data_IF_132910178405
#
_entry.id   IF_132910178405
#
_cell.length_a   1.000
_cell.length_b   1.000
_cell.length_c   1.000
_cell.angle_alpha   90.00
_cell.angle_beta   90.00
_cell.angle_gamma   90.00
#
_symmetry.space_group_name_H-M   'P 1'
#
loop_
_entity.id
_entity.type
_entity.pdbx_description
1 polymer ?
#
# COMPACT_ATOMS: atom_id res chain seq x y z
N UNK A 1 -3.59 25.37 5.25
CA UNK A 1 -3.45 23.85 4.26
C UNK A 1 -4.81 23.43 4.48
N UNK A 2 -5.01 22.86 3.54
CA UNK A 2 -6.55 21.96 3.53
C UNK A 2 -5.90 20.55 4.64
N UNK A 3 -7.08 20.26 5.05
CA UNK A 3 -6.88 18.59 6.11
C UNK A 3 -6.47 17.35 4.45
N UNK A 4 -5.66 16.15 5.32
CA UNK A 4 -5.58 15.36 4.39
C UNK A 4 -6.84 14.75 4.22
N UNK A 5 -8.13 14.92 4.64
CA UNK A 5 -9.75 14.44 4.28
C UNK A 5 -9.74 15.27 3.23
N UNK A 6 -9.87 16.56 3.24
CA UNK A 6 -10.38 17.34 2.47
C UNK A 6 -9.93 17.54 1.06
N UNK A 7 -8.42 17.09 1.10
CA UNK A 7 -7.65 16.57 -0.10
C UNK A 7 -8.53 15.58 -0.47
N UNK A 8 -8.14 14.42 0.00
CA UNK A 8 -9.09 13.39 -0.56
C UNK A 8 -10.21 13.38 -1.13
N UNK A 9 -11.05 14.24 -0.47
CA UNK A 9 -12.37 14.43 -1.14
C UNK A 9 -12.47 15.35 -2.15
N UNK A 10 -11.49 16.04 -1.92
CA UNK A 10 -11.27 17.31 -3.69
C UNK A 10 -10.66 16.21 -5.10
N UNK A 11 -10.41 15.21 -4.60
CA UNK A 11 -9.83 14.20 -5.94
C UNK A 11 -10.68 13.08 -6.32
N UNK A 12 -12.09 13.03 -5.38
CA UNK A 12 -12.66 11.66 -6.10
C UNK A 12 -12.99 11.44 -7.36
N UNK A 13 -13.10 12.63 -8.12
CA UNK A 13 -13.29 12.78 -10.02
C UNK A 13 -11.94 11.90 -10.24
N UNK A 14 -10.49 12.97 -9.85
CA UNK A 14 -9.33 11.62 -10.32
C UNK A 14 -9.18 10.89 -10.12
N UNK A 15 -9.74 10.17 -8.72
CA UNK A 15 -9.24 8.58 -8.69
C UNK A 15 -10.63 7.68 -8.93
N UNK A 16 -11.42 8.24 -9.54
CA UNK A 16 -12.59 7.32 -10.50
C UNK A 16 -12.33 7.11 -11.47
N UNK A 17 -11.40 8.36 -12.34
CA UNK A 17 -11.62 7.74 -13.23
C UNK A 17 -10.22 7.69 -13.79
N UNK A 18 -9.13 7.13 -12.89
CA UNK A 18 -7.73 7.04 -13.07
C UNK A 18 -7.43 5.70 -13.77
N UNK A 19 -6.76 5.32 -14.40
CA UNK A 19 -6.07 4.33 -15.44
C UNK A 19 -4.78 3.83 -14.19
N UNK A 20 -4.86 2.62 -14.81
CA UNK A 20 -5.61 1.08 -15.31
C UNK A 20 -6.17 0.57 -14.29
N UNK A 21 -6.84 1.26 -13.01
CA UNK A 21 -8.03 1.38 -11.95
C UNK A 21 -8.03 2.53 -11.19
N UNK A 22 -9.13 2.81 -10.32
CA UNK A 22 -9.15 3.54 -9.46
C UNK A 22 -7.95 3.72 -8.75
N UNK A 23 -7.24 4.93 -8.55
CA UNK A 23 -6.11 5.19 -8.04
C UNK A 23 -5.63 6.79 -7.76
N UNK A 24 -5.17 7.01 -6.93
CA UNK A 24 -4.34 8.88 -6.60
C UNK A 24 -3.19 8.32 -5.77
N UNK A 25 -2.91 9.79 -6.20
CA UNK A 25 -1.07 10.00 -5.10
C UNK A 25 -1.30 11.04 -4.78
N UNK A 26 -1.24 11.32 -3.11
CA UNK A 26 -1.06 12.31 -2.08
C UNK A 26 0.45 12.83 -1.89
N UNK A 27 0.77 13.86 -2.45
CA UNK A 27 2.13 14.49 -1.98
C UNK A 27 1.76 14.78 -0.24
N UNK A 28 2.98 15.12 0.48
CA UNK A 28 2.84 15.54 1.66
C UNK A 28 1.39 15.02 2.98
N UNK A 29 1.21 13.81 2.00
CA UNK A 29 0.11 13.48 3.08
C UNK A 29 -0.08 13.46 4.44
N UNK A 30 0.33 13.56 5.19
CA UNK A 30 0.93 13.75 6.96
C UNK A 30 1.84 14.28 7.01
N UNK A 31 1.70 15.33 8.66
CA UNK A 31 2.62 16.23 9.31
C UNK A 31 3.93 15.56 8.97
N UNK A 32 4.86 15.87 8.45
CA UNK A 32 6.28 15.49 8.79
C UNK A 32 6.93 15.47 9.83
N UNK A 33 6.43 16.55 10.97
CA UNK A 33 6.38 15.83 12.07
C UNK A 33 6.23 14.43 12.78
N UNK A 34 5.31 14.08 12.45
CA UNK A 34 4.77 13.38 12.82
C UNK A 34 5.27 11.46 12.11
N UNK A 35 5.32 11.89 10.67
CA UNK A 35 6.04 11.06 10.08
C UNK A 35 7.44 10.69 10.28
N UNK A 36 8.20 11.92 10.63
CA UNK A 36 10.12 11.92 10.94
C UNK A 36 9.79 10.53 12.83
N UNK A 37 9.14 10.57 13.17
CA UNK A 37 8.78 9.82 14.44
C UNK A 37 8.66 9.06 14.09
N UNK A 38 8.00 8.44 13.38
CA UNK A 38 7.45 7.21 12.65
C UNK A 38 8.82 6.56 12.19
N UNK A 39 9.65 7.54 11.25
CA UNK A 39 10.95 6.88 10.37
C UNK A 39 11.93 6.88 11.44
N UNK A 40 12.12 7.58 12.47
CA UNK A 40 13.08 7.29 14.09
C UNK A 40 12.71 5.84 14.44
N UNK A 41 11.82 5.22 14.56
CA UNK A 41 11.27 4.52 15.48
C UNK A 41 10.83 3.10 14.70
N UNK A 42 11.36 3.10 12.96
CA UNK A 42 11.05 1.97 12.28
C UNK A 42 12.22 0.89 12.78
N UNK A 43 11.67 -0.67 13.00
CA UNK A 43 12.62 -1.62 13.25
C UNK A 43 13.54 -2.03 12.46
N UNK A 44 15.21 -2.42 12.47
CA UNK A 44 15.55 -2.98 11.33
C UNK A 44 15.01 -4.71 10.72
N UNK A 45 15.30 -4.39 9.47
CA UNK A 45 14.78 -5.44 8.77
C UNK A 45 15.15 -6.69 9.90
N UNK A 46 16.14 -7.25 10.36
CA UNK A 46 16.18 -8.42 11.08
C UNK A 46 15.15 -8.39 12.22
N UNK A 47 14.94 -7.22 12.73
CA UNK A 47 13.76 -7.03 14.14
C UNK A 47 12.28 -7.59 13.61
N UNK A 48 12.06 -7.25 12.56
CA UNK A 48 10.64 -7.49 12.08
C UNK A 48 10.03 -9.09 12.01
N UNK A 49 9.02 -8.83 12.68
CA UNK A 49 8.67 -10.22 12.55
C UNK A 49 8.34 -11.09 11.58
N UNK A 50 8.36 -10.78 10.37
CA UNK A 50 7.77 -11.72 9.07
C UNK A 50 9.31 -11.41 7.91
N UNK A 51 9.47 -12.23 7.77
CA UNK A 51 10.50 -12.55 6.52
C UNK A 51 9.75 -13.07 5.07
N UNK A 52 9.92 -12.05 4.14
CA UNK A 52 9.71 -12.66 2.94
C UNK A 52 10.88 -13.13 2.37
N UNK A 53 11.00 -14.34 1.90
CA UNK A 53 12.71 -14.51 0.72
C UNK A 53 12.22 -16.09 -0.08
N UNK A 54 10.68 -16.21 -0.82
CA UNK A 54 10.35 -16.26 -1.94
C UNK A 54 10.68 -15.80 -3.12
N UNK A 55 10.00 -16.52 -4.03
CA UNK A 55 10.55 -16.80 -5.82
C UNK A 55 9.94 -14.87 -5.96
N UNK A 56 8.63 -14.92 -5.56
CA UNK A 56 7.86 -13.54 -5.46
C UNK A 56 7.96 -12.33 -4.87
N UNK A 57 8.44 -12.38 -3.93
CA UNK A 57 8.57 -11.32 -2.94
C UNK A 57 9.76 -11.86 -1.99
N UNK A 58 10.31 -10.80 -1.82
CA UNK A 58 12.03 -10.75 -1.11
C UNK A 58 11.69 -9.27 -0.17
N UNK A 59 11.24 -9.24 1.22
CA UNK A 59 10.63 -8.01 1.89
C UNK A 59 10.56 -8.72 3.58
N UNK A 60 11.04 -7.43 4.03
CA UNK A 60 10.07 -7.70 5.56
C UNK A 60 9.01 -7.20 5.98
N UNK A 61 8.37 -7.71 6.88
CA UNK A 61 7.35 -7.24 7.59
C UNK A 61 6.93 -7.05 9.08
N UNK A 62 6.58 -6.20 9.56
CA UNK A 62 6.02 -5.78 10.88
C UNK A 62 4.42 -5.47 10.94
N UNK A 63 3.39 -6.78 11.47
CA UNK A 63 2.29 -6.76 11.50
C UNK A 63 1.69 -6.66 13.35
N UNK A 64 2.89 -6.93 14.18
CA UNK A 64 2.82 -7.36 15.38
C UNK A 64 2.33 -5.94 16.47
N UNK A 65 1.03 -5.65 16.45
CA UNK A 65 0.85 -4.25 17.25
C UNK A 65 1.93 -4.17 18.82
N UNK A 66 2.19 -4.95 19.36
CA UNK A 66 3.23 -5.42 20.36
C UNK A 66 4.39 -4.53 20.30
N UNK A 67 4.87 -5.00 18.82
CA UNK A 67 6.45 -4.40 18.37
C UNK A 67 6.28 -3.19 17.32
N UNK A 68 5.08 -2.26 16.90
CA UNK A 68 5.21 -1.47 16.56
C UNK A 68 4.89 -0.36 17.67
N UNK A 69 5.98 1.00 17.27
CA UNK A 69 6.29 2.02 17.74
C UNK A 69 4.78 2.97 18.45
N UNK A 70 5.20 3.26 19.33
CA UNK A 70 3.84 4.75 20.09
C UNK A 70 3.82 5.40 18.91
N UNK A 71 4.19 6.43 18.15
CA UNK A 71 4.55 6.99 16.99
C UNK A 71 3.75 6.39 15.99
N UNK A 72 4.25 4.96 15.41
CA UNK A 72 3.09 4.27 14.33
C UNK A 72 2.07 3.81 14.67
N UNK A 73 1.54 3.23 15.75
CA UNK A 73 0.78 2.97 16.26
C UNK A 73 -0.26 4.43 15.94
N UNK A 74 0.11 5.50 16.54
CA UNK A 74 -0.69 6.84 16.77
C UNK A 74 -0.80 6.95 15.51
N UNK A 75 -0.02 7.03 14.41
CA UNK A 75 -0.71 7.82 12.66
C UNK A 75 -1.42 5.95 12.60
N UNK A 76 -1.44 4.71 12.59
CA UNK A 76 -1.72 3.64 12.27
C UNK A 76 -3.81 4.19 12.56
N UNK A 77 -3.73 4.43 13.79
CA UNK A 77 -5.09 4.80 14.47
C UNK A 77 -5.75 5.52 14.26
N UNK A 78 -5.00 6.95 13.49
CA UNK A 78 -5.63 8.30 12.72
C UNK A 78 -5.85 8.14 10.99
N UNK A 79 -5.04 6.95 10.47
CA UNK A 79 -5.45 6.46 10.06
C UNK A 79 -7.23 5.48 9.19
N UNK A 80 -7.23 4.48 10.48
CA UNK A 80 -8.44 3.82 10.79
C UNK A 80 -9.29 4.74 11.65
N UNK A 81 -9.45 5.83 11.78
CA UNK A 81 -10.46 6.48 12.08
C UNK A 81 -11.72 6.58 11.40
N UNK A 82 -12.58 6.78 12.21
CA UNK A 82 -13.92 7.32 11.08
C UNK A 82 -13.95 8.43 10.58
N UNK A 83 -13.27 9.20 10.69
CA UNK A 83 -12.80 10.57 10.03
C UNK A 83 -12.17 10.52 8.38
N UNK A 84 -11.10 9.29 8.52
CA UNK A 84 -10.27 8.86 7.63
C UNK A 84 -11.23 8.13 6.50
N UNK A 85 -11.76 6.89 7.36
CA UNK A 85 -12.68 6.21 6.40
C UNK A 85 -13.49 7.20 5.63
N UNK A 86 -14.53 7.73 5.80
CA UNK A 86 -15.96 9.22 5.39
C UNK A 86 -15.12 9.07 4.71
N UNK A 87 -13.52 9.80 4.91
CA UNK A 87 -12.68 10.70 3.42
C UNK A 87 -12.47 9.75 2.14
N UNK A 88 -12.66 8.36 2.47
CA UNK A 88 -12.29 7.13 1.65
C UNK A 88 -13.45 6.93 1.21
N UNK A 89 -14.51 6.96 1.60
CA UNK A 89 -15.64 6.09 1.10
C UNK A 89 -15.90 7.47 -0.05
N UNK A 90 -15.79 9.15 0.47
CA UNK A 90 -16.47 10.17 -0.27
C UNK A 90 -15.48 9.86 -1.45
N UNK A 91 -13.81 9.44 -1.35
CA UNK A 91 -12.75 10.00 -2.17
C UNK A 91 -13.64 8.27 -3.67
N UNK A 92 -13.58 7.01 -2.90
CA UNK A 92 -13.83 5.90 -3.70
C UNK A 92 -15.13 6.07 -4.02
N UNK A 93 -16.45 6.86 -3.30
CA UNK A 93 -17.66 6.03 -3.64
C UNK A 93 -18.11 4.53 -3.48
N UNK A 94 -16.69 4.03 -2.61
CA UNK A 94 -17.42 2.68 -1.87
C UNK A 94 -18.14 3.23 -0.42
N UNK A 95 -19.14 2.69 -0.12
CA UNK A 95 -19.76 2.98 1.56
C UNK A 95 -19.03 1.34 2.26
N UNK A 96 -19.66 1.72 3.40
CA UNK A 96 -19.12 0.93 4.48
C UNK A 96 -17.79 0.32 4.64
N UNK A 97 -16.92 1.20 4.25
CA UNK A 97 -15.03 0.73 4.66
C UNK A 97 -15.34 0.14 5.90
N UNK A 98 -14.12 -0.87 6.05
CA UNK A 98 -13.78 -1.35 7.53
C UNK A 98 -12.80 -1.16 7.62
N UNK A 99 -11.63 -0.60 8.21
CA UNK A 99 -9.87 -0.65 8.33
C UNK A 99 -9.86 -1.79 8.67
N UNK A 100 -9.02 -2.68 8.87
CA UNK A 100 -8.03 -3.46 9.46
C UNK A 100 -7.29 -2.85 10.66
N UNK A 101 -7.83 -3.64 11.81
CA UNK A 101 -7.22 -3.42 12.94
C UNK A 101 -6.35 -4.10 13.49
N UNK A 102 -6.19 -5.44 11.99
CA UNK A 102 -5.56 -6.51 12.62
C UNK A 102 -3.80 -6.91 11.58
N UNK A 103 -3.65 -5.82 10.76
CA UNK A 103 -2.56 -5.47 10.01
C UNK A 103 -2.29 -6.39 9.17
N UNK A 104 -3.51 -7.48 8.44
CA UNK A 104 -3.21 -8.96 8.21
C UNK A 104 -2.42 -8.55 6.64
N UNK A 105 -1.69 -8.84 6.35
CA UNK A 105 -0.67 -8.71 4.95
C UNK A 105 -0.18 -6.96 5.41
N UNK A 106 -0.86 -6.42 5.46
CA UNK A 106 -0.30 -5.19 5.94
C UNK A 106 0.67 -4.73 7.14
N UNK A 107 0.59 -3.43 8.27
CA UNK A 107 1.57 -3.08 8.59
C UNK A 107 2.81 -2.14 8.05
N UNK A 108 3.90 -2.25 8.58
CA UNK A 108 5.86 -1.78 8.33
C UNK A 108 6.02 -2.98 6.92
N UNK A 109 6.62 -2.51 6.28
CA UNK A 109 6.55 -3.12 5.31
C UNK A 109 8.39 -2.56 4.50
N UNK A 110 9.13 -3.16 4.77
CA UNK A 110 10.69 -2.69 4.43
C UNK A 110 11.30 -3.91 3.33
N UNK A 111 12.00 -3.26 2.64
CA UNK A 111 12.69 -4.00 1.19
C UNK A 111 14.33 -3.25 0.88
N UNK A 112 15.08 -4.04 1.29
CA UNK A 112 16.40 -4.21 0.83
C UNK A 112 16.94 -4.31 -0.38
N UNK A 113 18.38 -4.06 -0.83
CA UNK A 113 18.92 -4.35 -2.04
C UNK A 113 18.65 -5.57 -2.65
N UNK A 114 18.39 -5.79 -3.85
CA UNK A 114 17.93 -7.23 -4.06
C UNK A 114 16.64 -7.45 -4.13
N UNK A 115 16.09 -6.57 -2.78
CA UNK A 115 14.22 -6.92 -3.07
C UNK A 115 13.53 -6.81 -4.00
N UNK A 116 12.56 -7.48 -3.93
CA UNK A 116 11.66 -7.30 -4.77
C UNK A 116 10.06 -7.42 -4.69
N UNK A 117 8.85 -7.38 -4.88
CA UNK A 117 7.40 -7.71 -4.85
C UNK A 117 7.18 -7.37 -6.63
N UNK A 118 7.08 -9.16 -6.79
CA UNK A 118 6.41 -9.61 -8.06
C UNK A 118 4.82 -8.63 -8.35
N UNK A 119 4.43 -8.53 -9.71
CA UNK A 119 3.10 -8.24 -10.02
C UNK A 119 2.24 -9.04 -9.53
N UNK A 120 1.52 -8.49 -9.26
CA UNK A 120 0.44 -9.53 -8.48
C UNK A 120 -1.03 -8.43 -8.54
N UNK A 121 -2.07 -9.18 -7.93
CA UNK A 121 -3.23 -8.95 -7.70
C UNK A 121 -3.78 -9.62 -6.39
N UNK A 122 -3.72 -8.64 -5.16
CA UNK A 122 -4.51 -9.13 -4.17
C UNK A 122 -5.05 -9.92 -3.46
N UNK A 123 -4.90 -10.98 -2.50
CA UNK A 123 -5.93 -11.73 -2.19
C UNK A 123 -7.56 -10.88 -2.53
N UNK A 124 -8.34 -10.96 -2.37
CA UNK A 124 -10.01 -10.59 -2.64
C UNK A 124 -11.09 -10.69 -0.95
N UNK A 125 -10.43 -11.53 -0.93
CA UNK A 125 -11.85 -11.99 0.37
C UNK A 125 -10.26 -12.37 2.12
N UNK A 126 -11.15 -12.47 3.00
CA UNK A 126 -10.51 -12.28 3.90
C UNK A 126 -11.66 -13.68 5.03
N UNK A 127 -11.80 -14.99 4.55
CA UNK A 127 -11.91 -15.85 5.40
C UNK A 127 -12.51 -15.71 6.82
N UNK A 128 -11.40 -15.14 7.90
CA UNK A 128 -11.65 -15.19 8.86
C UNK A 128 -12.46 -14.16 9.72
N UNK A 129 -12.90 -13.05 8.80
CA UNK A 129 -13.54 -12.15 9.20
C UNK A 129 -14.77 -12.05 8.00
N UNK A 130 -14.65 -12.87 6.64
CA UNK A 130 -15.84 -12.72 5.89
C UNK A 130 -15.49 -11.24 5.16
N UNK A 131 -14.63 -10.37 5.11
CA UNK A 131 -14.87 -9.14 4.72
C UNK A 131 -14.30 -9.16 3.08
N UNK A 132 -14.56 -8.73 2.18
CA UNK A 132 -13.96 -7.98 1.06
C UNK A 132 -12.79 -6.78 0.69
N UNK A 133 -11.84 -7.31 0.55
CA UNK A 133 -10.65 -6.31 0.29
C UNK A 133 -11.65 -5.21 -1.03
N UNK A 134 -11.02 -3.80 -0.70
CA UNK A 134 -11.71 -2.67 -1.50
C UNK A 134 -10.59 -2.29 -1.67
N UNK A 135 -9.95 -1.42 -0.66
CA UNK A 135 -8.92 -0.39 -0.53
C UNK A 135 -7.37 -0.87 -0.32
N UNK A 136 -6.44 -0.30 -0.75
CA UNK A 136 -5.31 -0.14 -0.55
C UNK A 136 -4.85 1.21 -0.17
N UNK A 137 -4.34 1.10 1.02
CA UNK A 137 -3.62 2.78 1.16
C UNK A 137 -2.33 2.47 1.57
N UNK A 138 -0.97 3.13 0.44
CA UNK A 138 0.62 2.90 1.01
C UNK A 138 0.79 4.50 1.27
N UNK A 139 2.03 4.46 2.39
CA UNK A 139 2.69 5.89 2.89
C UNK A 139 4.13 5.28 2.95
N UNK A 140 4.36 6.10 2.11
CA UNK A 140 5.98 5.87 2.09
C UNK A 140 6.68 6.82 2.89
N UNK A 141 7.91 6.24 3.42
CA UNK A 141 8.52 7.13 4.25
C UNK A 141 10.41 6.85 3.80
N UNK A 142 10.37 7.41 2.37
CA UNK A 142 11.91 7.23 2.10
C UNK A 142 12.68 8.29 1.73
N UNK A 143 12.79 9.14 2.78
CA UNK A 143 13.96 10.25 2.49
C UNK A 143 14.94 9.70 1.08
N UNK A 144 15.60 10.94 0.35
CA UNK A 144 16.41 11.66 -0.72
C UNK A 144 16.32 9.83 -2.23
N UNK A 145 15.32 9.36 -1.90
CA UNK A 145 15.17 7.94 -2.88
C UNK A 145 15.57 8.73 -4.25
N UNK A 146 16.05 7.68 -5.01
CA UNK A 146 16.37 7.77 -6.06
C UNK A 146 16.23 7.07 -6.77
N UNK A 147 15.53 7.48 -8.02
CA UNK A 147 14.59 6.47 -9.35
C UNK A 147 15.40 5.34 -9.76
N UNK A 148 16.80 5.30 -9.91
CA UNK A 148 17.95 4.57 -10.19
C UNK A 148 17.67 3.08 -9.59
N UNK A 149 17.37 3.42 -8.33
CA UNK A 149 17.02 2.48 -7.47
C UNK A 149 16.16 1.08 -7.66
N UNK A 150 15.37 2.06 -8.16
CA UNK A 150 14.08 0.61 -8.76
C UNK A 150 13.26 1.08 -7.69
N UNK A 151 12.08 0.25 -7.61
CA UNK A 151 11.18 0.05 -6.41
C UNK A 151 9.73 0.92 -6.72
N UNK A 152 9.63 1.88 -7.84
CA UNK A 152 8.50 2.32 -7.85
C UNK A 152 7.57 1.53 -7.65
N UNK A 153 6.34 1.66 -7.11
CA UNK A 153 4.91 0.99 -7.68
C UNK A 153 3.98 1.13 -9.08
N UNK A 154 4.28 0.43 -9.25
CA UNK A 154 4.11 -0.50 -10.76
C UNK A 154 2.55 -0.79 -10.83
N UNK A 155 1.68 0.20 -11.43
CA UNK A 155 0.28 0.10 -11.62
C UNK A 155 -0.38 -0.54 -13.16
N UNK A 156 -0.15 -2.03 -13.32
CA UNK A 156 -0.59 -2.44 -14.58
C UNK A 156 -2.05 -2.41 -15.61
N UNK A 157 -1.50 -2.71 -17.11
CA UNK A 157 -2.83 -2.76 -17.47
C UNK A 157 -3.83 -4.46 -16.93
N UNK A 158 -5.21 -4.39 -17.12
CA UNK A 158 -6.05 -5.42 -16.66
C UNK A 158 -5.04 -6.57 -17.43
N UNK A 159 -4.81 -6.38 -18.54
CA UNK A 159 -4.31 -7.48 -19.61
C UNK A 159 -2.59 -7.55 -19.54
N UNK A 160 -2.06 -7.60 -18.21
CA UNK A 160 -1.09 -7.54 -18.20
C UNK A 160 0.12 -6.99 -19.41
N UNK A 161 -0.39 -6.34 -20.56
CA UNK A 161 0.48 -5.97 -21.49
C UNK A 161 1.47 -4.91 -21.71
N UNK A 162 1.44 -4.06 -20.72
CA UNK A 162 1.91 -2.76 -19.86
C UNK A 162 2.31 -2.31 -18.91
N UNK A 163 2.98 -1.85 -18.05
CA UNK A 163 2.75 -0.80 -16.77
C UNK A 163 2.35 0.96 -17.33
N UNK A 164 1.18 0.68 -17.07
CA UNK A 164 0.94 1.94 -17.47
C UNK A 164 1.12 3.47 -16.31
N UNK A 165 1.19 2.99 -15.04
CA UNK A 165 2.03 4.01 -14.16
C UNK A 165 2.84 3.58 -13.31
N UNK A 166 3.57 4.39 -13.20
CA UNK A 166 5.16 4.19 -12.13
C UNK A 166 5.22 5.28 -11.55
N UNK A 167 4.98 5.34 -10.25
CA UNK A 167 4.77 5.69 -8.79
C UNK A 167 5.94 5.99 -7.93
N UNK A 168 6.93 6.79 -7.78
CA UNK A 168 8.21 6.83 -7.19
C UNK A 168 7.87 6.72 -5.38
N UNK A 169 8.27 5.63 -4.08
CA UNK A 169 8.07 5.69 -3.46
C UNK A 169 8.46 6.63 -2.37
N UNK A 170 8.35 8.04 -2.74
CA UNK A 170 9.01 9.02 -2.32
C UNK A 170 8.52 9.13 -0.14
N UNK A 171 9.08 10.29 0.27
CA UNK A 171 8.61 10.49 1.77
C UNK A 171 7.78 11.49 1.94
N UNK A 172 6.39 10.56 2.42
CA UNK A 172 5.31 11.40 2.66
C UNK A 172 4.59 11.39 1.75
N UNK A 173 4.16 10.33 0.82
CA UNK A 173 3.61 10.41 -0.43
C UNK A 173 2.90 8.80 -0.59
N UNK A 174 1.50 9.54 -0.14
CA UNK A 174 0.24 8.21 -0.06
C UNK A 174 0.07 8.07 -1.49
N UNK A 175 -0.30 6.43 -1.21
CA UNK A 175 -0.96 6.20 -2.45
C UNK A 175 -2.20 5.50 -2.30
N UNK A 176 -3.78 5.41 -2.73
CA UNK A 176 -4.46 4.80 -2.23
C UNK A 176 -4.85 4.33 -3.79
N UNK A 177 -5.62 3.21 -3.94
CA UNK A 177 -5.75 2.33 -5.02
C UNK A 177 -7.40 1.43 -4.69
N UNK A 178 -8.06 1.09 -5.70
CA UNK A 178 -9.15 0.24 -5.83
C UNK A 178 -8.27 -1.30 -5.85
N UNK A 179 -8.88 -2.51 -4.91
CA UNK A 179 -8.71 -3.47 -5.34
C UNK A 179 -9.49 -4.69 -5.64
N UNK A 180 -9.26 -5.05 -6.91
CA UNK A 180 -9.62 -6.50 -7.59
C UNK A 180 -9.04 -7.16 -7.80
N UNK A 181 -9.39 -8.41 -8.56
CA UNK A 181 -8.90 -9.54 -8.99
C UNK A 181 -8.21 -8.91 -10.43
N UNK A 182 -7.89 -7.89 -10.98
CA UNK A 182 -7.27 -7.16 -11.95
C UNK A 182 -6.77 -6.10 -11.71
N UNK A 183 -6.55 -5.40 -10.28
CA UNK A 183 -5.68 -4.64 -9.55
C UNK A 183 -4.19 -5.08 -9.68
N UNK A 184 -3.59 -5.33 -10.64
CA UNK A 184 -2.44 -6.16 -10.89
C UNK A 184 -1.52 -4.84 -10.90
N UNK A 185 -0.28 -4.81 -9.57
CA UNK A 185 0.17 -3.89 -9.19
C UNK A 185 1.66 -4.57 -8.57
N UNK A 186 2.93 -3.25 -8.30
CA UNK A 186 4.10 -4.31 -7.76
C UNK A 186 5.19 -3.39 -7.83
N UNK A 187 6.37 -3.88 -7.92
CA UNK A 187 7.93 -3.59 -8.02
C UNK A 187 8.58 -4.99 -8.55
N UNK A 188 8.80 -5.33 -9.86
CA UNK A 188 9.13 -6.55 -10.04
C UNK A 188 10.83 -6.69 -10.00
N UNK A 189 11.00 -5.36 -10.01
CA UNK A 189 12.60 -5.07 -10.52
C UNK A 189 13.48 -5.25 -9.31
N UNK A 190 14.13 -6.42 -8.83
CA UNK A 190 15.07 -6.20 -7.51
C UNK A 190 15.55 -4.54 -7.47
N UNK A 191 15.76 -4.27 -5.77
CA UNK A 191 16.09 -3.02 -5.92
C UNK A 191 17.90 -3.10 -5.67
N UNK A 192 18.41 -1.77 -6.72
CA UNK A 192 19.94 -1.26 -6.50
C UNK A 192 20.48 -0.46 -5.39
N UNK A 193 19.39 -0.17 -4.68
CA UNK A 193 19.74 0.42 -3.58
C UNK A 193 21.06 0.49 -2.64
N UNK A 194 21.96 1.42 -2.15
CA UNK A 194 22.96 0.39 -1.10
C UNK A 194 22.50 -0.61 -0.29
N UNK A 195 23.36 -1.09 0.24
CA UNK A 195 22.67 -2.22 1.23
C UNK A 195 22.52 -1.24 2.75
N UNK A 196 22.59 -0.65 2.64
CA UNK A 196 22.17 0.60 4.03
C UNK A 196 21.02 1.40 3.95
N UNK A 197 20.52 1.36 2.54
CA UNK A 197 19.20 1.81 2.28
C UNK A 197 17.99 0.44 2.24
N UNK A 198 16.89 1.25 2.74
CA UNK A 198 15.73 0.15 2.43
C UNK A 198 14.79 1.30 2.04
N UNK A 199 13.83 0.95 1.28
CA UNK A 199 12.50 0.91 1.01
C UNK A 199 11.21 0.40 1.77
N UNK A 200 10.99 1.96 2.57
CA UNK A 200 9.91 1.70 3.95
C UNK A 200 8.79 1.77 3.36
N UNK A 201 7.93 1.16 3.81
CA UNK A 201 6.24 2.16 3.63
C UNK A 201 5.37 1.66 5.10
N UNK A 202 4.50 1.81 5.27
CA UNK A 202 3.26 1.73 5.68
C UNK A 202 1.66 1.38 4.70
N UNK A 203 1.72 0.17 4.98
CA UNK A 203 0.41 -1.13 4.16
C UNK A 203 -0.60 -0.71 5.02
N UNK A 204 -1.68 -0.22 4.65
CA UNK A 204 -3.55 -0.50 5.25
C UNK A 204 -4.67 -0.79 4.23
N UNK A 205 -5.40 -1.68 4.57
CA UNK A 205 -6.44 -2.34 3.53
C UNK A 205 -7.62 -1.60 4.21
N UNK A 206 -8.29 -1.83 3.51
CA UNK A 206 -10.26 -1.17 3.98
C UNK A 206 -10.72 -2.29 3.10
N UNK A 207 -11.56 -3.10 4.24
CA UNK A 207 -12.80 -4.23 3.36
C UNK A 207 -14.36 -3.67 3.56
N UNK A 208 -15.12 -4.36 2.74
CA UNK A 208 -16.42 -4.26 2.96
C UNK A 208 -17.25 -5.50 3.31
N UNK A 209 -17.92 -5.63 4.08
CA UNK A 209 -19.14 -6.78 4.74
C UNK A 209 -19.85 -7.33 3.56
N UNK A 210 -19.68 -6.50 1.76
CA UNK A 210 -20.37 -7.29 0.81
C UNK A 210 -19.21 -7.42 -0.28
N UNK A 211 -19.34 -7.95 -1.60
CA UNK A 211 -18.56 -7.70 -2.34
C UNK A 211 -18.58 -6.47 -3.66
N UNK A 212 -17.55 -6.43 -4.35
CA UNK A 212 -17.45 -5.40 -5.22
C UNK A 212 -18.37 -5.65 -6.41
N UNK A 213 -19.10 -4.92 -7.35
CA UNK A 213 -19.51 -5.23 -8.48
C UNK A 213 -19.29 -6.03 -9.22
N UNK A 214 -17.57 -5.98 -9.10
CA UNK A 214 -16.64 -7.07 -9.80
C UNK A 214 -16.39 -8.16 -9.36
N UNK A 215 -17.21 -8.49 -7.86
CA UNK A 215 -16.42 -9.18 -7.46
C UNK A 215 -16.30 -10.66 -7.83
N UNK A 216 -14.97 -11.49 -8.02
CA UNK A 216 -14.77 -13.14 -8.82
C UNK A 216 -14.58 -13.33 -7.16
N UNK A 217 -14.72 -15.00 -7.39
CA UNK A 217 -14.47 -16.04 -6.78
C UNK A 217 -13.19 -16.11 -5.73
N UNK A 218 -13.45 -16.01 -4.26
CA UNK A 218 -12.59 -15.55 -3.40
C UNK A 218 -11.30 -16.28 -3.94
N UNK A 219 -9.92 -15.66 -3.84
CA UNK A 219 -8.67 -16.08 -4.49
C UNK A 219 -7.85 -15.95 -2.98
N UNK A 220 -6.73 -16.36 -3.06
CA UNK A 220 -5.34 -15.54 -2.43
C UNK A 220 -4.69 -14.57 -3.12
N UNK A 221 -3.23 -13.84 -2.70
CA UNK A 221 -2.27 -13.39 -4.05
C UNK A 221 -2.00 -14.41 -5.17
N UNK A 222 -2.41 -13.22 -6.58
CA UNK A 222 -1.92 -13.74 -7.45
C UNK A 222 -1.00 -13.01 -8.06
N UNK A 223 0.54 -13.87 -8.26
CA UNK A 223 1.32 -13.34 -9.14
C UNK A 223 1.68 -13.86 -10.65
N UNK A 224 1.83 -12.81 -10.83
CA UNK A 224 1.90 -13.17 -12.49
C UNK A 224 3.58 -12.40 -13.09
N UNK A 225 3.78 -13.23 -13.80
CA UNK A 225 4.63 -12.77 -14.75
C UNK A 225 4.61 -11.59 -16.10
N UNK A 226 5.53 -10.64 -16.42
CA UNK A 226 4.59 -9.41 -16.85
C UNK A 226 6.50 -9.34 -18.32
N UNK A 227 5.65 -8.58 -19.01
CA UNK A 227 6.81 -9.04 -19.88
C UNK A 227 8.11 -7.49 -19.58
N UNK A 228 9.50 -8.23 -19.77
CA UNK A 228 10.93 -7.70 -19.25
C UNK A 228 11.40 -8.03 -17.76
N UNK A 229 10.58 -9.07 -17.23
CA UNK A 229 10.75 -9.67 -16.05
C UNK A 229 11.93 -10.93 -16.48
#
# INVERSE_FOLDING_TARGET
>A
MSSLQERLRSQSGVFRSAEPFPNVVIDNAVSHRCLTAVLKSFPDTTEMSTQFAGRHEVKSAENEWSRISEATRSLLAQLNSAAFIDALEELSGIQGLIADTRLIGGGLHQIGQGGKLDVHADFNYFEATRLHRRLNVLLYLNRDWRSEWGGQLELWTHDLAFCQRSIEPEFNRMVIFATTSTSFHGHPKPLTCPSNVTRKSLALYYYTAYPGPDAQAAHSTLFHEVPGD
#
